data_IF_520587246289
#
_entry.id   IF_520587246289
#
_cell.length_a   1.000
_cell.length_b   1.000
_cell.length_c   1.000
_cell.angle_alpha   90.00
_cell.angle_beta   90.00
_cell.angle_gamma   90.00
#
_symmetry.space_group_name_H-M   'P 1'
#
loop_
_entity.id
_entity.type
_entity.pdbx_description
1 polymer ?
#
# COMPACT_ATOMS: atom_id res chain seq x y z
N UNK A 1 24.64 -8.75 8.32
CA UNK A 1 24.27 -9.12 6.91
C UNK A 1 22.72 -9.39 7.06
N UNK A 2 22.27 -7.82 6.78
CA UNK A 2 20.56 -8.21 7.48
C UNK A 2 19.70 -9.03 5.98
N UNK A 3 19.22 -9.76 6.52
CA UNK A 3 18.37 -11.26 5.23
C UNK A 3 16.98 -10.62 5.05
N UNK A 4 16.48 -10.01 3.94
CA UNK A 4 15.54 -9.97 3.37
C UNK A 4 15.34 -10.49 2.69
N UNK A 5 13.60 -10.91 2.78
CA UNK A 5 12.98 -11.71 1.86
C UNK A 5 13.27 -11.49 0.39
N UNK A 6 13.85 -11.51 -0.21
CA UNK A 6 13.43 -11.25 -1.97
C UNK A 6 12.59 -12.18 -2.85
N UNK A 7 12.17 -12.89 -2.61
CA UNK A 7 11.39 -14.12 -3.51
C UNK A 7 10.25 -14.82 -2.89
N UNK A 8 9.26 -15.19 -3.15
CA UNK A 8 8.30 -16.23 -2.52
C UNK A 8 7.75 -16.98 -4.05
N UNK A 9 7.57 -18.44 -4.13
CA UNK A 9 6.99 -19.01 -4.86
C UNK A 9 5.42 -20.12 -4.22
N UNK A 10 4.88 -19.68 -4.64
CA UNK A 10 3.63 -20.54 -4.31
C UNK A 10 2.65 -21.25 -5.86
N UNK A 11 3.20 -22.44 -5.85
CA UNK A 11 2.71 -23.41 -7.33
C UNK A 11 3.78 -22.72 -8.35
N UNK A 12 2.74 -21.92 -9.06
CA UNK A 12 3.34 -21.50 -10.30
C UNK A 12 3.40 -20.21 -10.49
N UNK A 13 2.81 -19.51 -9.29
CA UNK A 13 2.86 -17.94 -8.29
C UNK A 13 4.35 -17.62 -8.03
N UNK A 14 4.48 -16.42 -8.17
CA UNK A 14 6.11 -15.75 -7.45
C UNK A 14 5.57 -14.19 -6.99
N UNK A 15 5.93 -14.44 -6.09
CA UNK A 15 6.39 -12.39 -5.52
C UNK A 15 7.69 -11.95 -5.01
N UNK A 16 8.13 -11.40 -5.38
CA UNK A 16 9.79 -11.08 -5.96
C UNK A 16 9.43 -9.17 -5.04
N UNK A 17 10.53 -9.23 -4.53
CA UNK A 17 10.52 -8.09 -3.72
C UNK A 17 12.01 -7.36 -3.73
N UNK A 18 12.05 -5.91 -4.06
CA UNK A 18 13.34 -5.15 -4.05
C UNK A 18 13.97 -4.24 -2.97
N UNK A 19 14.72 -4.29 -2.62
CA UNK A 19 15.10 -3.25 -1.51
C UNK A 19 16.33 -2.23 -1.82
N UNK A 20 15.93 -1.47 -1.13
CA UNK A 20 17.46 -0.24 -1.07
C UNK A 20 18.11 -0.69 0.02
N UNK A 21 19.95 -0.51 -0.08
CA UNK A 21 20.66 -1.00 0.87
C UNK A 21 20.54 -0.56 1.98
N UNK A 22 19.45 0.50 2.42
CA UNK A 22 19.47 0.10 4.09
C UNK A 22 18.32 -0.79 4.31
N UNK A 23 17.66 -1.45 3.61
CA UNK A 23 16.94 -2.55 3.84
C UNK A 23 15.47 -2.13 3.85
N UNK A 24 15.30 -0.60 2.97
CA UNK A 24 13.47 -0.26 2.80
C UNK A 24 12.90 -1.31 1.22
N UNK A 25 12.33 -1.64 1.74
CA UNK A 25 11.29 -2.44 0.45
C UNK A 25 11.61 -1.21 -0.72
N UNK A 26 11.52 -1.13 -2.20
CA UNK A 26 11.21 -0.07 -2.97
C UNK A 26 10.27 -1.33 -4.10
N UNK A 27 10.07 -2.26 -3.93
CA UNK A 27 8.91 -2.69 -4.89
C UNK A 27 8.66 -4.13 -4.83
N UNK A 28 7.34 -4.39 -4.96
CA UNK A 28 6.79 -5.60 -4.96
C UNK A 28 6.36 -6.01 -6.32
N UNK A 29 6.65 -7.38 -7.23
CA UNK A 29 6.44 -7.84 -8.01
C UNK A 29 5.74 -9.49 -8.05
N UNK A 30 4.27 -9.27 -8.07
CA UNK A 30 3.82 -10.43 -8.16
C UNK A 30 3.12 -10.65 -9.72
N UNK A 31 3.28 -12.11 -9.49
CA UNK A 31 3.24 -13.16 -11.09
C UNK A 31 2.46 -13.56 -10.70
N UNK A 32 0.68 -13.92 -11.04
CA UNK A 32 -0.30 -14.53 -10.64
C UNK A 32 -0.85 -15.08 -12.33
N UNK A 33 -1.00 -16.80 -12.20
CA UNK A 33 -1.11 -16.91 -14.03
C UNK A 33 -0.96 -16.27 -14.94
N UNK A 34 0.73 -15.44 -15.04
CA UNK A 34 1.20 -15.28 -16.02
C UNK A 34 0.66 -13.62 -15.68
N UNK A 35 0.08 -12.82 -15.18
CA UNK A 35 -0.16 -11.91 -15.04
C UNK A 35 0.60 -11.13 -14.12
N UNK A 36 1.76 -10.00 -14.31
CA UNK A 36 2.74 -9.31 -13.59
C UNK A 36 1.66 -7.95 -13.03
N UNK A 37 1.59 -7.66 -11.66
CA UNK A 37 1.33 -6.89 -11.31
C UNK A 37 2.66 -5.97 -10.18
N UNK A 38 2.81 -5.19 -10.70
CA UNK A 38 4.12 -4.15 -10.07
C UNK A 38 3.64 -3.39 -8.99
N UNK A 39 4.07 -3.40 -7.81
CA UNK A 39 3.63 -1.89 -6.41
C UNK A 39 4.84 -1.50 -6.23
N UNK A 40 5.35 -0.30 -6.72
CA UNK A 40 6.60 0.63 -5.88
C UNK A 40 6.02 1.44 -4.92
N UNK A 41 7.00 1.25 -3.99
CA UNK A 41 7.24 2.22 -2.66
C UNK A 41 7.98 3.32 -2.83
N UNK A 42 7.98 4.55 -2.62
CA UNK A 42 8.36 5.68 -2.98
C UNK A 42 8.52 6.22 -1.53
N UNK A 43 10.02 6.84 -1.42
CA UNK A 43 9.58 8.02 -0.38
C UNK A 43 7.83 8.76 0.31
N UNK A 44 8.48 8.77 1.93
CA UNK A 44 6.90 9.28 2.38
C UNK A 44 6.08 8.40 2.03
N UNK A 45 5.90 7.34 2.02
CA UNK A 45 4.78 6.08 2.05
C UNK A 45 3.62 6.47 1.03
N UNK A 46 4.49 6.58 -0.23
CA UNK A 46 3.36 6.80 -1.41
C UNK A 46 3.58 5.76 -2.11
N UNK A 47 2.10 5.06 -2.64
CA UNK A 47 2.46 3.64 -3.22
C UNK A 47 1.74 3.84 -4.83
N UNK A 48 2.44 2.66 -5.36
CA UNK A 48 1.72 3.41 -6.92
C UNK A 48 1.92 1.75 -7.44
N UNK A 49 0.36 1.31 -8.11
CA UNK A 49 0.30 0.19 -8.19
C UNK A 49 0.06 -0.23 -9.96
N UNK A 50 0.82 -0.69 -10.88
CA UNK A 50 1.60 -0.56 -12.12
C UNK A 50 1.86 0.96 -12.45
N UNK A 51 2.56 1.96 -12.38
CA UNK A 51 2.57 3.15 -12.08
C UNK A 51 1.28 3.95 -12.10
N UNK A 52 0.42 3.65 -11.28
CA UNK A 52 -0.98 4.09 -11.13
C UNK A 52 -0.67 4.33 -9.76
N UNK A 53 -0.96 6.03 -9.22
CA UNK A 53 -0.70 6.04 -7.38
C UNK A 53 -1.90 5.42 -7.06
N UNK A 54 -1.60 4.85 -5.86
CA UNK A 54 -3.04 4.00 -4.79
C UNK A 54 -3.13 4.91 -3.68
N UNK A 55 -2.40 5.24 -2.92
CA UNK A 55 -2.16 5.77 -1.75
C UNK A 55 -1.02 6.41 -1.37
N UNK A 56 -1.33 7.69 -0.35
CA UNK A 56 -0.03 8.32 0.33
C UNK A 56 -0.47 8.90 1.67
N UNK A 57 -0.12 8.38 2.89
CA UNK A 57 -0.23 8.75 4.13
C UNK A 57 -0.40 10.23 4.34
N UNK A 58 -1.32 10.28 5.42
CA UNK A 58 -1.55 11.93 6.34
C UNK A 58 -1.33 11.47 7.78
N UNK A 59 -1.67 12.79 8.30
CA UNK A 59 -1.03 12.47 9.48
C UNK A 59 -2.00 11.65 10.44
N UNK A 60 -3.51 11.66 10.19
CA UNK A 60 -4.28 10.86 11.10
C UNK A 60 -4.73 9.59 9.98
N UNK A 61 -4.13 8.97 8.92
CA UNK A 61 -4.42 7.60 7.87
C UNK A 61 -4.21 8.39 6.57
N UNK A 62 -4.35 7.87 5.67
CA UNK A 62 -4.10 8.00 4.00
C UNK A 62 -5.23 8.74 2.98
N UNK A 63 -4.40 9.22 2.09
CA UNK A 63 -5.19 9.69 0.97
C UNK A 63 -5.29 8.28 -0.05
N UNK A 64 -6.16 8.14 -0.35
CA UNK A 64 -6.65 7.01 -1.18
C UNK A 64 -6.96 7.95 -3.25
N UNK A 65 -5.98 7.31 -3.60
CA UNK A 65 -6.65 7.84 -5.32
C UNK A 65 -7.44 7.08 -5.98
N UNK A 66 -8.50 7.36 -6.41
CA UNK A 66 -9.49 6.54 -7.01
C UNK A 66 -9.63 7.86 -8.71
N UNK A 67 -9.64 7.19 -9.43
CA UNK A 67 -9.73 7.60 -10.86
C UNK A 67 -10.19 9.29 -10.58
N UNK A 68 -9.54 10.36 -11.36
CA UNK A 68 -9.51 11.57 -10.80
C UNK A 68 -10.65 12.21 -9.26
N UNK A 69 -9.95 11.75 -7.87
CA UNK A 69 -10.50 12.05 -7.33
C UNK A 69 -9.74 10.91 -6.22
N UNK A 70 -10.02 11.79 -4.72
CA UNK A 70 -8.99 11.50 -3.74
C UNK A 70 -10.15 11.17 -2.38
N UNK A 71 -9.70 10.14 -2.09
CA UNK A 71 -10.69 10.32 -0.34
C UNK A 71 -9.69 10.02 0.70
N UNK A 72 -10.26 10.42 1.28
CA UNK A 72 -9.50 10.66 2.71
C UNK A 72 -9.75 9.70 3.85
N UNK A 73 -8.98 8.93 4.50
CA UNK A 73 -8.99 7.58 4.79
C UNK A 73 -8.55 7.75 6.13
N UNK A 74 -9.39 8.10 7.19
CA UNK A 74 -8.97 8.28 8.80
C UNK A 74 -8.77 6.60 9.48
N UNK A 75 -7.76 6.50 10.34
CA UNK A 75 -7.55 5.35 11.25
C UNK A 75 -7.59 5.45 12.81
N UNK A 76 -8.33 5.11 13.30
CA UNK A 76 -8.50 4.74 14.81
C UNK A 76 -6.86 3.40 15.30
N UNK A 77 -6.70 4.24 15.26
CA UNK A 77 -5.08 2.69 16.18
C UNK A 77 -5.32 2.74 17.27
N UNK A 78 -4.93 1.59 17.94
CA UNK A 78 -4.79 1.57 19.27
C UNK A 78 -3.07 1.72 19.79
N UNK A 79 -2.99 1.07 20.78
CA UNK A 79 -2.07 1.52 21.59
C UNK A 79 -0.63 1.35 21.26
N UNK A 80 -0.26 0.45 20.24
CA UNK A 80 0.72 -0.20 19.63
C UNK A 80 0.63 0.32 18.18
N UNK A 81 -0.36 1.49 17.92
CA UNK A 81 -0.30 1.74 16.12
C UNK A 81 -1.07 0.75 15.09
N UNK A 82 -1.70 -0.12 15.73
CA UNK A 82 -2.22 -0.90 14.94
C UNK A 82 -3.86 -0.46 14.75
N UNK A 83 -3.76 -0.26 13.58
CA UNK A 83 -5.38 0.03 12.88
C UNK A 83 -6.10 -0.66 13.38
N UNK A 84 -7.54 -0.31 14.42
CA UNK A 84 -8.22 -1.02 14.52
C UNK A 84 -9.99 -0.76 13.77
N UNK A 85 -10.09 0.24 13.64
CA UNK A 85 -10.98 0.82 12.36
C UNK A 85 -10.64 2.11 11.62
N UNK A 86 -11.23 2.36 10.64
CA UNK A 86 -10.71 3.10 9.29
C UNK A 86 -12.09 3.60 8.94
N UNK A 87 -12.40 5.01 8.84
CA UNK A 87 -13.30 5.70 8.42
C UNK A 87 -13.33 6.64 7.81
N UNK A 88 -14.17 7.20 6.05
CA UNK A 88 -14.11 7.84 5.06
C UNK A 88 -15.40 8.55 4.56
N UNK A 89 -15.36 9.59 3.71
CA UNK A 89 -16.85 9.61 3.37
C UNK A 89 -17.13 8.77 2.28
N UNK A 90 -17.50 7.94 2.30
CA UNK A 90 -18.24 6.47 1.37
C UNK A 90 -18.62 6.74 0.40
N UNK A 91 -19.86 7.84 0.82
CA UNK A 91 -21.01 8.52 -0.06
C UNK A 91 -21.19 9.51 -1.01
N UNK A 92 -20.08 10.70 -0.13
CA UNK A 92 -19.87 11.73 -0.83
C UNK A 92 -20.71 12.77 0.07
N UNK A 93 -21.59 12.76 1.10
CA UNK A 93 -22.50 12.92 1.57
C UNK A 93 -21.71 14.21 2.48
N UNK A 94 -20.48 13.88 2.46
CA UNK A 94 -19.80 14.81 3.65
C UNK A 94 -19.80 14.46 5.38
N UNK A 95 -20.11 13.43 5.85
CA UNK A 95 -20.41 12.46 6.73
C UNK A 95 -19.21 11.43 6.48
N UNK A 96 -18.38 10.84 7.41
CA UNK A 96 -17.63 9.77 7.53
C UNK A 96 -18.36 8.64 8.28
N UNK A 97 -18.25 7.59 7.19
CA UNK A 97 -18.81 6.46 7.70
C UNK A 97 -17.54 5.14 7.75
N UNK A 98 -17.80 3.94 8.79
CA UNK A 98 -16.91 3.08 8.63
C UNK A 98 -16.61 1.97 7.60
#
# INVERSE_FOLDING_TARGET
MLFLLIKIVVGTNTISYIYHATGQKVSKIVTENSTITQTNYLARGFQYKNNVLQFFPHAEGYVKHKTNNYSYVFNYTDHLGNVRVSYSDIDGNGRLGV
#
